data_IF_496374259495
#
_entry.id   IF_496374259495
#
_cell.length_a   1.000
_cell.length_b   1.000
_cell.length_c   1.000
_cell.angle_alpha   90.00
_cell.angle_beta   90.00
_cell.angle_gamma   90.00
#
_symmetry.space_group_name_H-M   'P 1'
#
loop_
_entity.id
_entity.type
_entity.pdbx_description
1 polymer ?
#
# COMPACT_ATOMS: atom_id res chain seq x y z
N UNK A 1 -36.89 0.19 23.69
CA UNK A 1 -36.77 -1.33 23.21
C UNK A 1 -36.21 -0.55 21.61
N UNK A 2 -35.29 0.37 20.99
CA UNK A 2 -35.57 0.83 19.73
C UNK A 2 -34.69 -0.76 18.81
N UNK A 3 -35.67 -1.06 17.73
CA UNK A 3 -35.55 -2.13 16.87
C UNK A 3 -34.09 -1.75 16.25
N UNK A 4 -32.63 -2.23 16.57
CA UNK A 4 -31.44 -2.39 16.09
C UNK A 4 -31.86 -2.75 14.44
N UNK A 5 -31.63 -2.13 13.56
CA UNK A 5 -31.88 -2.92 12.19
C UNK A 5 -30.99 -3.22 11.89
N UNK A 6 -30.92 -4.60 11.38
CA UNK A 6 -30.40 -5.78 10.88
C UNK A 6 -29.31 -5.53 10.14
N UNK A 7 -29.53 -4.44 9.46
CA UNK A 7 -28.85 -3.52 7.97
C UNK A 7 -27.72 -3.12 8.78
N UNK A 8 -28.13 -2.24 8.97
CA UNK A 8 -27.09 -1.43 10.57
C UNK A 8 -25.99 -2.17 11.10
N UNK A 9 -26.47 -3.02 11.66
CA UNK A 9 -25.79 -4.56 12.55
C UNK A 9 -24.71 -4.69 11.34
N UNK A 10 -25.09 -5.63 10.07
CA UNK A 10 -24.40 -6.20 9.05
C UNK A 10 -22.87 -5.10 8.70
N UNK A 11 -23.80 -3.73 8.32
CA UNK A 11 -22.74 -2.62 7.63
C UNK A 11 -21.47 -2.07 8.45
N UNK A 12 -22.42 -2.26 10.00
CA UNK A 12 -21.15 -1.52 11.16
C UNK A 12 -20.11 -3.10 11.06
N UNK A 13 -20.64 -3.83 11.37
CA UNK A 13 -19.58 -5.32 11.77
C UNK A 13 -19.19 -5.84 10.10
N UNK A 14 -19.44 -5.75 9.11
CA UNK A 14 -18.77 -5.93 8.02
C UNK A 14 -17.87 -4.95 7.26
N UNK A 15 -18.09 -3.58 7.49
CA UNK A 15 -17.38 -2.45 6.75
C UNK A 15 -16.35 -1.66 7.57
N UNK A 16 -17.41 -1.44 8.50
CA UNK A 16 -16.59 0.44 9.40
C UNK A 16 -15.76 -0.61 10.60
N UNK A 17 -16.00 -2.38 11.00
CA UNK A 17 -15.71 -2.68 12.44
C UNK A 17 -14.41 -3.86 11.63
N UNK A 18 -14.32 -4.36 10.26
CA UNK A 18 -14.04 -5.54 9.97
C UNK A 18 -12.51 -5.11 9.52
N UNK A 19 -11.24 -5.06 10.46
CA UNK A 19 -9.91 -4.80 10.04
C UNK A 19 -9.47 -5.98 9.15
N UNK A 20 -10.55 -7.02 8.32
CA UNK A 20 -9.57 -8.01 8.07
C UNK A 20 -9.67 -7.95 6.31
N UNK A 21 -10.92 -6.90 6.21
CA UNK A 21 -10.99 -6.31 4.90
C UNK A 21 -9.65 -4.97 4.63
N UNK A 22 -9.72 -4.68 5.85
CA UNK A 22 -8.51 -3.16 5.29
C UNK A 22 -7.09 -4.14 5.36
N UNK A 23 -6.39 -4.78 5.90
CA UNK A 23 -5.84 -5.78 5.89
C UNK A 23 -5.35 -6.35 4.39
N UNK A 24 -6.56 -6.70 3.78
CA UNK A 24 -7.00 -7.33 2.89
C UNK A 24 -6.14 -6.74 1.26
N UNK A 25 -6.62 -5.28 1.08
CA UNK A 25 -6.12 -4.33 0.25
C UNK A 25 -4.24 -4.28 0.13
N UNK A 26 -3.45 -4.42 1.74
CA UNK A 26 -2.24 -4.86 1.77
C UNK A 26 -1.58 -5.99 1.48
N UNK A 27 -2.28 -6.79 1.46
CA UNK A 27 -1.68 -8.44 1.51
C UNK A 27 -1.28 -8.94 0.40
N UNK A 28 -1.52 -8.71 -1.00
CA UNK A 28 -1.08 -8.49 -2.48
C UNK A 28 0.75 -9.05 -2.43
N UNK A 29 1.60 -8.09 -1.44
CA UNK A 29 3.06 -9.04 -1.96
C UNK A 29 3.36 -9.18 -0.83
N UNK A 30 2.61 -9.82 -0.02
CA UNK A 30 2.62 -11.00 1.38
C UNK A 30 2.35 -12.26 0.53
N UNK A 31 1.08 -12.55 0.14
CA UNK A 31 0.78 -13.43 -0.76
C UNK A 31 1.17 -13.99 -1.53
N UNK A 32 2.13 -12.95 -2.23
CA UNK A 32 3.05 -13.44 -3.79
C UNK A 32 4.47 -14.29 -3.39
N UNK A 33 4.61 -13.99 -1.84
CA UNK A 33 6.02 -13.97 -1.81
C UNK A 33 6.41 -15.34 -0.53
N UNK A 34 5.09 -16.45 -0.39
CA UNK A 34 5.05 -17.45 0.22
C UNK A 34 5.77 -18.27 0.21
N UNK A 35 6.71 -18.66 -1.10
CA UNK A 35 6.79 -20.14 -1.67
C UNK A 35 8.01 -20.00 -1.11
N UNK A 36 8.95 -19.48 -0.93
CA UNK A 36 10.49 -19.14 -0.82
C UNK A 36 10.86 -17.83 0.10
N UNK A 37 11.35 -18.46 0.96
CA UNK A 37 12.38 -17.20 1.89
C UNK A 37 13.31 -16.60 0.81
N UNK A 38 13.71 -17.14 0.29
CA UNK A 38 14.74 -16.82 -0.77
C UNK A 38 14.25 -15.12 -1.09
N UNK A 39 13.14 -15.76 -2.26
CA UNK A 39 12.24 -14.38 -2.48
C UNK A 39 12.14 -13.64 -1.65
N UNK A 40 11.18 -13.94 -0.44
CA UNK A 40 10.74 -12.78 0.74
C UNK A 40 12.21 -11.88 0.77
N UNK A 41 13.59 -11.98 1.21
CA UNK A 41 14.10 -11.45 1.54
C UNK A 41 14.59 -10.26 0.44
N UNK A 42 14.69 -11.08 -1.12
CA UNK A 42 15.07 -10.80 -2.15
C UNK A 42 14.03 -8.78 -2.35
N UNK A 43 12.61 -9.34 -2.29
CA UNK A 43 11.88 -8.37 -2.21
C UNK A 43 11.74 -7.47 -1.54
N UNK A 44 11.48 -7.84 0.11
CA UNK A 44 12.12 -6.82 0.87
C UNK A 44 13.47 -5.89 1.00
N UNK A 45 14.50 -6.31 0.40
CA UNK A 45 15.53 -5.49 0.59
C UNK A 45 15.59 -4.66 -0.97
N UNK A 46 14.84 -5.00 -1.76
CA UNK A 46 14.44 -4.27 -3.25
C UNK A 46 13.46 -3.25 -2.90
N UNK A 47 12.44 -3.49 -2.15
CA UNK A 47 11.34 -2.47 -1.86
C UNK A 47 11.85 -1.95 -0.46
N UNK A 48 12.75 -2.08 -0.01
CA UNK A 48 13.08 -0.89 1.37
C UNK A 48 14.33 0.34 0.01
N UNK A 49 15.23 -0.42 -0.91
CA UNK A 49 16.07 0.83 -1.78
C UNK A 49 15.16 0.93 -2.60
N UNK A 50 14.02 0.95 -2.84
CA UNK A 50 12.88 1.63 -3.61
C UNK A 50 12.35 2.52 -2.93
N UNK A 51 11.76 2.54 -1.46
CA UNK A 51 11.30 3.05 -0.60
C UNK A 51 12.20 4.67 -0.20
N UNK A 52 13.86 3.96 -0.06
CA UNK A 52 14.73 5.20 0.59
C UNK A 52 15.21 5.75 -1.16
N UNK A 53 15.10 5.32 -1.93
CA UNK A 53 15.41 6.40 -2.84
C UNK A 53 14.16 6.91 -3.74
N UNK A 54 13.00 6.77 -3.43
CA UNK A 54 11.59 7.30 -4.00
C UNK A 54 11.76 8.39 -2.76
N UNK A 55 11.70 8.49 -1.90
CA UNK A 55 11.28 9.42 -0.38
C UNK A 55 13.05 10.54 -0.79
N UNK A 56 14.02 10.22 -0.91
CA UNK A 56 14.77 10.86 -1.36
C UNK A 56 14.86 11.87 -2.62
N UNK A 57 14.57 11.26 -3.15
CA UNK A 57 13.68 11.57 -4.72
C UNK A 57 12.48 12.73 -4.32
N UNK A 58 11.11 12.66 -3.73
CA UNK A 58 10.23 13.47 -3.09
C UNK A 58 10.82 14.18 -2.33
N UNK A 59 12.02 13.93 -1.49
CA UNK A 59 12.26 15.31 -0.52
C UNK A 59 13.25 16.67 -1.92
N UNK A 60 13.44 16.06 -2.77
CA UNK A 60 14.31 17.10 -4.14
C UNK A 60 13.23 17.72 -4.64
N UNK A 61 12.35 16.96 -5.07
CA UNK A 61 11.37 17.58 -5.82
C UNK A 61 9.93 18.27 -5.19
N UNK A 62 10.31 17.95 -4.12
CA UNK A 62 9.13 18.76 -2.76
C UNK A 62 8.26 20.05 -3.32
N UNK A 63 9.49 21.08 -3.73
CA UNK A 63 9.17 22.48 -3.55
C UNK A 63 8.96 22.81 -5.09
N UNK A 64 8.74 21.59 -5.88
CA UNK A 64 7.81 22.18 -6.89
C UNK A 64 7.20 21.64 -7.89
N UNK A 65 6.14 20.37 -6.73
CA UNK A 65 5.12 20.02 -6.65
C UNK A 65 3.66 20.52 -6.01
N UNK A 66 2.99 21.25 -6.80
CA UNK A 66 1.80 21.38 -6.31
C UNK A 66 1.09 20.56 -5.91
N UNK A 67 0.15 20.76 -4.22
CA UNK A 67 -0.13 19.77 -3.18
C UNK A 67 -1.60 19.57 -4.11
N UNK A 68 -1.87 19.38 -5.38
CA UNK A 68 -3.19 18.74 -5.98
C UNK A 68 -2.35 17.50 -6.88
N UNK A 69 -1.11 16.92 -7.13
CA UNK A 69 -0.40 15.95 -7.42
C UNK A 69 0.50 15.27 -6.64
N UNK A 70 0.81 15.74 -5.18
CA UNK A 70 1.21 15.38 -4.68
C UNK A 70 1.21 13.58 -4.28
N UNK A 71 0.35 13.24 -4.05
CA UNK A 71 -0.28 11.96 -3.78
C UNK A 71 0.20 11.13 -5.50
N UNK A 72 -0.81 11.47 -6.04
CA UNK A 72 -0.60 10.68 -7.50
C UNK A 72 1.06 10.76 -8.02
N UNK A 73 1.77 11.58 -7.96
CA UNK A 73 2.73 11.44 -8.09
C UNK A 73 4.16 10.59 -7.54
N UNK A 74 3.88 10.79 -6.09
CA UNK A 74 4.63 9.94 -5.02
C UNK A 74 4.08 8.54 -5.46
N UNK A 75 2.83 7.85 -5.89
CA UNK A 75 2.67 6.59 -6.41
C UNK A 75 3.30 6.52 -7.74
N UNK A 76 3.37 6.98 -8.39
CA UNK A 76 3.92 6.67 -10.10
C UNK A 76 5.54 6.60 -9.70
N UNK A 77 6.18 7.18 -8.81
CA UNK A 77 7.55 7.20 -8.62
C UNK A 77 7.75 5.63 -8.10
N UNK A 78 7.03 5.48 -7.38
CA UNK A 78 7.57 4.27 -6.02
C UNK A 78 6.92 2.78 -7.54
N UNK A 79 5.72 3.05 -8.23
CA UNK A 79 5.00 2.10 -9.21
C UNK A 79 6.38 1.85 -10.21
N UNK A 80 7.13 3.36 -10.72
CA UNK A 80 7.82 2.98 -11.54
C UNK A 80 9.10 2.13 -10.95
N UNK A 81 9.62 2.46 -10.02
CA UNK A 81 10.47 2.12 -9.25
C UNK A 81 10.86 0.48 -8.90
N UNK A 82 9.33 0.33 -8.87
CA UNK A 82 9.34 -0.99 -8.73
C UNK A 82 9.28 -2.34 -9.49
N UNK A 83 8.46 -1.43 -11.23
CA UNK A 83 8.32 -2.15 -12.26
C UNK A 83 9.94 -2.53 -12.54
N UNK A 84 10.94 -1.79 -12.42
CA UNK A 84 12.45 -1.62 -12.71
C UNK A 84 13.08 -3.06 -11.94
N UNK A 85 12.87 -3.28 -11.05
CA UNK A 85 13.14 -4.48 -9.95
C UNK A 85 12.61 -5.50 -10.37
N UNK A 86 11.27 -6.09 -10.92
CA UNK A 86 10.41 -6.83 -11.50
C UNK A 86 11.10 -7.18 -12.48
N UNK A 87 11.10 -6.36 -13.64
CA UNK A 87 11.81 -6.70 -14.95
C UNK A 87 13.10 -7.48 -15.05
#
# INVERSE_FOLDING_TARGET
MSDVSYRELSLNGLWKNNPAIVQLLGLCPLLAVTGSVVNAIGLAAATTLVLVCSNTAVSLIRNIVSDAIRLPAFVMIIAAAVTCIEL
#
